data_IF_120535275301
#
_entry.id   IF_120535275301
#
_cell.length_a   1.000
_cell.length_b   1.000
_cell.length_c   1.000
_cell.angle_alpha   90.00
_cell.angle_beta   90.00
_cell.angle_gamma   90.00
#
_symmetry.space_group_name_H-M   'P 1'
#
loop_
_entity.id
_entity.type
_entity.pdbx_description
1 polymer ?
#
# COMPACT_ATOMS: atom_id res chain seq x y z
N UNK A 1 -7.50 12.73 -28.78
CA UNK A 1 -5.88 12.99 -29.33
C UNK A 1 -5.11 12.02 -28.51
N UNK A 2 -4.60 11.05 -29.26
CA UNK A 2 -3.72 9.79 -28.81
C UNK A 2 -2.50 10.61 -29.07
N UNK A 3 -1.61 10.32 -27.50
CA UNK A 3 -0.27 10.23 -27.99
C UNK A 3 0.76 9.26 -27.14
N UNK A 4 1.83 8.80 -28.28
CA UNK A 4 2.86 7.73 -27.90
C UNK A 4 3.75 8.31 -28.18
N UNK A 5 4.49 7.91 -27.18
CA UNK A 5 6.03 7.96 -26.57
C UNK A 5 6.68 6.99 -26.72
N UNK A 6 8.04 6.54 -26.67
CA UNK A 6 8.71 5.82 -26.11
C UNK A 6 9.10 5.73 -24.87
N UNK A 7 9.25 4.83 -23.72
CA UNK A 7 9.65 5.61 -22.50
C UNK A 7 10.98 5.80 -22.15
N UNK A 8 11.44 6.47 -21.59
CA UNK A 8 12.75 7.71 -21.28
C UNK A 8 12.18 7.44 -19.40
N UNK A 9 13.25 7.50 -18.54
CA UNK A 9 13.30 8.07 -17.51
C UNK A 9 13.14 9.64 -17.49
N UNK A 10 12.55 10.40 -16.64
CA UNK A 10 12.72 11.68 -16.48
C UNK A 10 10.88 12.03 -15.98
N UNK A 11 10.85 13.09 -16.90
CA UNK A 11 9.61 14.01 -16.75
C UNK A 11 8.92 13.96 -17.70
N UNK A 12 7.63 13.75 -17.75
CA UNK A 12 6.43 14.33 -18.65
C UNK A 12 5.35 15.43 -17.96
N UNK A 13 5.34 16.35 -18.23
CA UNK A 13 4.00 17.42 -17.94
C UNK A 13 3.68 17.82 -19.41
N UNK A 14 2.16 17.21 -18.56
CA UNK A 14 1.12 17.83 -19.71
C UNK A 14 0.36 19.53 -18.95
N UNK A 15 -0.06 20.14 -19.53
CA UNK A 15 -0.46 21.99 -20.07
C UNK A 15 -1.84 21.98 -20.23
N UNK A 16 -2.88 21.95 -19.15
CA UNK A 16 -4.01 22.31 -20.10
C UNK A 16 -4.42 24.02 -20.07
N UNK A 17 -5.12 24.31 -21.59
CA UNK A 17 -5.34 26.11 -21.54
C UNK A 17 -6.64 26.01 -22.01
N UNK A 18 -7.20 27.06 -21.31
CA UNK A 18 -8.71 27.83 -21.64
C UNK A 18 -8.58 28.85 -22.05
N UNK A 19 -9.24 29.56 -23.11
CA UNK A 19 -9.01 31.22 -23.69
C UNK A 19 -7.58 31.45 -23.72
N UNK A 20 -6.39 31.02 -23.81
CA UNK A 20 -5.19 31.35 -23.47
C UNK A 20 -4.46 31.40 -22.80
N UNK A 21 -4.97 30.67 -21.64
CA UNK A 21 -5.17 31.33 -20.51
C UNK A 21 -4.74 29.62 -19.52
N UNK A 22 -3.29 29.24 -18.36
CA UNK A 22 -3.50 27.93 -18.13
C UNK A 22 -4.17 27.86 -16.96
N UNK A 23 -4.51 26.60 -17.13
CA UNK A 23 -5.87 26.47 -16.20
C UNK A 23 -5.32 24.59 -15.58
N UNK A 24 -4.74 23.89 -16.07
CA UNK A 24 -4.14 22.82 -15.80
C UNK A 24 -2.63 22.75 -15.66
N UNK A 25 -2.28 21.80 -15.20
CA UNK A 25 -0.37 21.23 -14.93
C UNK A 25 -0.42 20.15 -14.20
N UNK A 26 -0.55 19.14 -14.98
CA UNK A 26 0.13 17.61 -14.78
C UNK A 26 1.13 17.03 -15.01
N UNK A 27 2.22 16.57 -13.89
CA UNK A 27 3.39 15.90 -13.70
C UNK A 27 3.59 14.74 -13.19
N UNK A 28 4.28 14.00 -14.07
CA UNK A 28 4.53 12.48 -13.87
C UNK A 28 6.09 12.08 -13.93
N UNK A 29 6.94 11.51 -13.02
CA UNK A 29 8.17 11.38 -13.06
C UNK A 29 8.34 10.26 -12.82
N UNK A 30 9.37 9.64 -13.50
CA UNK A 30 10.13 8.52 -13.36
C UNK A 30 10.45 8.10 -12.15
N UNK A 31 10.21 7.03 -10.99
CA UNK A 31 10.45 7.13 -9.83
C UNK A 31 12.07 6.78 -9.79
N UNK A 32 12.26 7.15 -8.01
CA UNK A 32 13.76 6.36 -7.57
C UNK A 32 13.65 5.27 -7.27
N UNK A 33 14.83 4.43 -7.05
CA UNK A 33 15.02 3.00 -6.62
C UNK A 33 13.98 3.58 -5.02
N UNK A 34 13.12 1.98 -4.52
CA UNK A 34 12.91 1.83 -3.03
C UNK A 34 13.19 2.18 -2.45
N UNK A 35 12.73 2.97 -1.46
CA UNK A 35 13.67 3.84 -0.11
C UNK A 35 12.63 3.04 1.31
N UNK A 36 11.46 3.23 1.29
CA UNK A 36 10.73 3.42 2.55
C UNK A 36 9.03 2.43 2.48
N UNK A 37 8.95 1.79 3.19
CA UNK A 37 7.56 1.59 3.30
C UNK A 37 6.73 2.27 4.26
N UNK A 38 5.53 2.60 3.70
CA UNK A 38 4.61 3.56 4.23
C UNK A 38 3.31 2.43 4.72
N UNK A 39 2.74 2.75 5.69
CA UNK A 39 1.02 2.03 6.30
C UNK A 39 0.87 3.84 6.37
N UNK A 40 -0.69 3.22 5.73
CA UNK A 40 -1.40 4.19 5.67
C UNK A 40 -2.94 3.75 6.32
N UNK A 41 -3.37 3.81 7.44
CA UNK A 41 -4.93 3.33 7.85
C UNK A 41 -6.06 4.32 7.05
N UNK A 42 -7.40 3.68 6.56
CA UNK A 42 -8.45 4.17 6.11
C UNK A 42 -9.20 4.98 7.47
N UNK A 43 -8.75 4.75 8.75
CA UNK A 43 -9.09 5.29 9.81
C UNK A 43 -8.15 4.75 10.89
N UNK A 44 -7.96 5.55 12.20
CA UNK A 44 -7.19 5.96 13.23
C UNK A 44 -8.12 5.10 14.32
N UNK A 45 -9.37 5.21 14.30
CA UNK A 45 -10.10 4.29 15.78
C UNK A 45 -10.44 3.53 14.47
N UNK A 46 -11.43 2.22 16.01
CA UNK A 46 -11.99 1.07 15.72
C UNK A 46 -12.68 0.46 16.62
N UNK A 47 -14.12 -0.07 16.42
CA UNK A 47 -14.87 -0.07 17.51
C UNK A 47 -13.98 -1.68 18.53
N UNK A 48 -14.01 -1.68 19.43
CA UNK A 48 -12.91 -3.11 20.22
C UNK A 48 -14.48 -4.12 20.48
N UNK A 49 -15.17 -4.20 19.42
CA UNK A 49 -16.52 -5.32 19.20
C UNK A 49 -16.20 -6.60 18.77
N UNK A 50 -15.15 -7.06 18.34
CA UNK A 50 -14.63 -8.04 17.97
C UNK A 50 -14.78 -8.36 16.20
N UNK A 51 -15.82 -6.99 15.60
CA UNK A 51 -16.09 -6.71 13.93
C UNK A 51 -15.66 -5.81 13.57
N UNK A 52 -15.48 -4.67 13.85
CA UNK A 52 -15.06 -3.71 13.32
C UNK A 52 -13.17 -3.67 12.66
N UNK A 53 -13.39 -3.14 11.42
CA UNK A 53 -12.05 -3.27 10.47
C UNK A 53 -11.49 -2.56 10.19
N UNK A 54 -10.21 -2.39 10.06
CA UNK A 54 -9.49 -1.02 9.25
C UNK A 54 -9.07 -1.32 8.54
N UNK A 55 -8.79 -0.73 7.12
CA UNK A 55 -8.14 -0.91 5.79
C UNK A 55 -6.67 -0.57 5.78
N UNK A 56 -5.65 -1.34 6.16
CA UNK A 56 -4.22 -0.54 5.76
C UNK A 56 -3.61 -1.22 4.14
N UNK A 57 -2.94 0.63 3.48
CA UNK A 57 -2.52 0.25 2.23
C UNK A 57 -0.94 0.51 2.67
N UNK A 58 -0.45 -0.18 2.44
CA UNK A 58 0.55 -0.38 2.14
C UNK A 58 1.43 0.35 0.83
N UNK A 59 2.46 1.16 1.14
CA UNK A 59 3.17 1.55 -0.48
C UNK A 59 4.39 1.90 -0.14
N UNK A 60 5.17 0.95 -1.43
CA UNK A 60 6.48 0.93 -1.57
C UNK A 60 6.72 2.47 -1.67
N UNK A 61 7.59 3.40 -1.10
CA UNK A 61 7.88 4.72 -2.08
C UNK A 61 9.34 4.93 -2.05
N UNK A 62 9.40 5.78 -3.33
CA UNK A 62 10.66 6.15 -2.98
C UNK A 62 11.29 7.65 -2.32
N UNK A 63 12.64 7.78 -1.86
CA UNK A 63 12.83 9.06 -1.28
C UNK A 63 11.66 10.30 -1.63
N UNK A 64 11.50 10.72 -2.33
CA UNK A 64 10.41 11.47 -3.08
C UNK A 64 8.94 11.33 -2.64
N UNK A 65 8.23 9.71 -1.73
CA UNK A 65 7.36 10.15 -1.02
C UNK A 65 6.34 9.10 -2.91
N UNK A 66 6.96 8.79 -3.75
CA UNK A 66 6.19 8.07 -4.93
C UNK A 66 6.59 7.01 -5.16
N UNK A 67 5.13 6.59 -5.03
CA UNK A 67 5.13 4.84 -5.36
C UNK A 67 6.09 4.20 -6.19
N UNK A 68 6.61 3.09 -6.21
CA UNK A 68 7.61 2.70 -7.02
C UNK A 68 6.71 1.45 -7.72
N UNK A 69 6.94 1.68 -9.04
CA UNK A 69 5.19 0.60 -9.60
C UNK A 69 5.90 -0.29 -10.11
N UNK A 70 7.45 -0.54 -10.06
CA UNK A 70 8.04 -1.98 -10.03
C UNK A 70 8.67 -2.50 -9.04
N UNK A 71 8.06 -2.02 -8.08
CA UNK A 71 8.66 -2.54 -6.52
C UNK A 71 7.92 -3.99 -6.49
N UNK A 72 8.88 -5.15 -5.98
CA UNK A 72 7.45 -6.33 -5.38
C UNK A 72 8.59 -7.60 -4.91
N UNK A 73 8.75 -6.41 -3.41
CA UNK A 73 9.59 -7.12 -2.71
C UNK A 73 8.41 -8.08 -1.49
N UNK A 74 9.17 -8.81 -0.90
CA UNK A 74 8.38 -9.39 0.04
C UNK A 74 7.61 -9.25 1.70
N UNK A 75 6.91 -8.60 1.76
CA UNK A 75 6.62 -8.07 2.81
C UNK A 75 6.31 -8.85 4.08
N UNK A 76 6.67 -9.04 5.22
CA UNK A 76 6.56 -9.26 6.65
C UNK A 76 5.79 -8.38 7.13
N UNK A 77 4.53 -8.47 7.60
CA UNK A 77 3.67 -7.93 8.92
C UNK A 77 3.36 -8.58 10.23
N UNK A 78 3.73 -7.77 10.83
CA UNK A 78 3.00 -7.90 12.30
C UNK A 78 2.40 -6.64 13.30
N UNK A 79 1.64 -7.64 14.00
CA UNK A 79 0.43 -6.98 14.28
C UNK A 79 0.17 -7.11 16.66
N UNK A 80 0.54 -6.05 16.70
CA UNK A 80 0.84 -5.77 18.42
C UNK A 80 -0.91 -5.16 18.65
N UNK A 81 -1.14 -6.04 19.56
CA UNK A 81 -2.56 -5.87 20.69
C UNK A 81 -3.46 -6.77 20.57
N UNK A 82 -4.62 -6.48 20.87
CA UNK A 82 -6.06 -6.99 20.82
C UNK A 82 -6.72 -6.97 19.60
N UNK A 83 -5.85 -7.47 18.68
CA UNK A 83 -6.90 -7.35 17.43
C UNK A 83 -5.95 -8.63 16.23
N UNK A 84 -6.62 -8.85 15.03
CA UNK A 84 -5.82 -9.68 14.48
C UNK A 84 -5.82 -9.37 12.78
N UNK A 85 -5.08 -9.95 11.80
CA UNK A 85 -5.18 -9.73 10.65
C UNK A 85 -6.05 -10.82 10.20
N UNK A 86 -7.10 -9.92 9.55
CA UNK A 86 -8.40 -10.75 8.78
C UNK A 86 -7.88 -11.46 7.42
N UNK A 87 -7.09 -10.28 6.63
CA UNK A 87 -6.69 -11.05 5.50
C UNK A 87 -5.80 -9.91 4.90
N UNK A 88 -5.26 -10.15 3.35
CA UNK A 88 -4.29 -9.29 2.84
C UNK A 88 -4.75 -9.52 1.81
N UNK A 89 -4.22 -8.63 0.59
CA UNK A 89 -3.92 -8.79 -0.73
C UNK A 89 -2.95 -7.77 -1.20
N UNK A 90 -2.56 -8.14 -2.62
CA UNK A 90 -1.78 -7.14 -3.12
C UNK A 90 -1.81 -7.23 -4.45
N UNK A 91 -3.07 -7.10 -5.10
CA UNK A 91 -3.91 -6.59 -6.49
C UNK A 91 -3.64 -7.43 -7.66
N UNK A 92 -2.44 -8.30 -7.10
CA UNK A 92 -2.17 -9.22 -8.40
C UNK A 92 -2.59 -10.03 -8.82
N UNK A 93 -3.66 -10.31 -10.19
CA UNK A 93 -4.26 -11.34 -10.39
C UNK A 93 -4.16 -12.69 -10.92
N UNK A 94 -2.31 -12.74 -10.37
CA UNK A 94 -2.02 -14.12 -11.04
C UNK A 94 -1.45 -14.89 -9.87
N UNK A 95 -1.54 -13.78 -9.02
CA UNK A 95 -0.92 -14.47 -7.14
C UNK A 95 -1.93 -15.36 -6.79
N UNK A 96 -1.87 -16.87 -6.50
CA UNK A 96 -2.06 -17.98 -6.02
C UNK A 96 -2.12 -18.26 -4.87
N UNK A 97 -1.12 -17.66 -4.17
CA UNK A 97 -0.83 -17.79 -2.82
C UNK A 97 -2.06 -17.51 -1.54
N UNK A 98 -1.63 -17.37 -0.15
CA UNK A 98 -2.83 -17.27 1.03
C UNK A 98 -2.98 -15.87 1.03
N UNK A 99 -3.69 -15.72 0.97
CA UNK A 99 -4.94 -13.99 1.45
C UNK A 99 -5.13 -13.58 2.80
N UNK A 100 -4.92 -14.65 3.58
CA UNK A 100 -5.21 -14.82 5.02
C UNK A 100 -4.43 -15.57 5.49
N UNK A 101 -3.85 -15.22 7.16
CA UNK A 101 -3.36 -15.70 8.06
C UNK A 101 -3.59 -17.00 8.79
N UNK A 102 -2.50 -17.81 8.74
CA UNK A 102 -3.49 -19.36 9.36
C UNK A 102 -3.87 -19.05 10.92
N UNK A 103 -5.40 -19.72 11.52
CA UNK A 103 -5.60 -19.82 12.24
C UNK A 103 -4.99 -19.54 14.04
N UNK A 104 -3.76 -20.15 13.69
CA UNK A 104 -2.74 -20.43 14.82
C UNK A 104 -2.00 -19.36 15.13
N UNK A 105 -2.14 -18.67 14.03
CA UNK A 105 -0.98 -17.06 14.19
C UNK A 105 -1.79 -16.40 13.39
N UNK A 106 -2.36 -15.30 14.03
CA UNK A 106 -3.69 -14.45 12.81
C UNK A 106 -2.32 -13.11 13.06
N UNK A 107 -1.36 -12.81 13.92
CA UNK A 107 -0.68 -11.82 13.99
C UNK A 107 0.58 -11.66 12.79
N UNK A 108 0.92 -12.13 12.41
CA UNK A 108 1.91 -12.31 11.39
C UNK A 108 1.67 -13.08 9.97
N UNK A 109 1.94 -12.14 9.01
CA UNK A 109 1.76 -12.69 7.38
C UNK A 109 2.77 -12.32 6.59
N UNK A 110 3.14 -12.75 5.95
CA UNK A 110 3.68 -12.47 4.51
C UNK A 110 3.15 -12.36 3.17
N UNK A 111 3.44 -11.49 2.65
CA UNK A 111 2.79 -11.47 0.85
C UNK A 111 3.89 -10.11 0.09
N UNK A 112 3.99 -10.94 -0.94
CA UNK A 112 4.67 -9.79 -1.98
C UNK A 112 4.08 -8.77 -2.50
N UNK A 113 4.39 -7.64 -2.71
CA UNK A 113 3.85 -6.09 -2.45
C UNK A 113 4.02 -6.71 -4.56
N UNK A 114 3.08 -5.95 -4.67
CA UNK A 114 2.50 -6.02 -5.69
C UNK A 114 2.65 -4.47 -6.67
N UNK A 115 3.07 -4.14 -7.79
CA UNK A 115 3.27 -2.40 -8.56
C UNK A 115 3.68 -1.63 -7.20
N UNK A 116 4.02 -1.65 -6.48
CA UNK A 116 4.48 -0.83 -5.08
C UNK A 116 3.56 -0.88 -3.79
N UNK A 117 2.72 -1.68 -3.82
CA UNK A 117 1.10 -1.63 -3.04
C UNK A 117 0.95 -2.96 -2.67
N UNK A 118 0.29 -3.22 -1.37
CA UNK A 118 -0.41 -4.10 -0.87
C UNK A 118 -1.18 -3.31 0.15
N UNK A 119 -2.18 -4.40 0.38
CA UNK A 119 -3.34 -4.16 1.48
C UNK A 119 -3.39 -5.02 2.51
N UNK A 120 -3.85 -4.51 3.56
CA UNK A 120 -3.83 -5.49 5.20
C UNK A 120 -5.66 -5.14 5.49
N UNK A 121 -6.25 -5.88 6.03
CA UNK A 121 -7.40 -5.69 6.91
C UNK A 121 -6.86 -6.17 8.19
N UNK A 122 -7.54 -5.76 9.12
CA UNK A 122 -7.27 -5.57 10.52
C UNK A 122 -8.47 -5.70 11.49
N UNK A 123 -8.64 -6.81 12.02
CA UNK A 123 -10.12 -6.44 12.51
C UNK A 123 -9.69 -6.45 13.94
N UNK A 124 -10.68 -5.55 15.02
CA UNK A 124 -10.54 -5.45 16.26
C UNK A 124 -10.91 -6.55 17.32
N UNK A 125 -10.19 -6.53 18.60
CA UNK A 125 -10.49 -7.81 19.61
C UNK A 125 -12.04 -7.28 20.32
N UNK A 126 -12.03 -7.60 21.56
CA UNK A 126 -13.02 -7.16 22.63
C UNK A 126 -12.36 -5.84 23.56
N UNK A 127 -11.27 -6.36 23.89
CA UNK A 127 -10.23 -5.33 24.45
C UNK A 127 -9.60 -4.08 23.64
N UNK A 128 -10.06 -2.84 24.64
CA UNK A 128 -9.83 -1.39 23.97
C UNK A 128 -8.34 -1.38 24.57
N UNK A 129 -7.75 -1.49 23.00
CA UNK A 129 -6.03 -1.51 23.24
C UNK A 129 -5.65 -0.27 22.02
N UNK A 130 -4.14 -0.24 22.02
CA UNK A 130 -3.29 0.26 20.92
C UNK A 130 -3.04 -0.95 19.75
N UNK A 131 -3.92 -0.78 18.92
CA UNK A 131 -3.00 -1.55 17.93
C UNK A 131 -1.87 -1.13 16.71
N UNK A 132 -0.77 -1.99 16.80
CA UNK A 132 0.11 -1.37 16.45
C UNK A 132 0.94 -2.80 14.83
N UNK A 133 0.34 -2.47 13.74
CA UNK A 133 1.07 -2.79 12.58
C UNK A 133 2.15 -2.27 12.10
N UNK A 134 3.59 -3.40 12.19
CA UNK A 134 4.85 -3.06 11.77
C UNK A 134 4.55 -4.04 10.05
N UNK A 135 5.57 -3.47 9.39
CA UNK A 135 5.85 -4.16 8.07
C UNK A 135 7.07 -3.95 8.08
N UNK A 136 7.96 -5.04 7.05
CA UNK A 136 9.19 -5.18 6.43
C UNK A 136 9.52 -5.63 5.54
N UNK A 137 10.36 -5.03 4.61
CA UNK A 137 10.97 -5.63 3.38
C UNK A 137 12.33 -6.04 3.64
N UNK A 138 12.07 -7.72 2.73
CA UNK A 138 13.28 -8.57 2.56
C UNK A 138 13.31 -8.95 0.75
N UNK A 139 14.81 -8.27 1.02
CA UNK A 139 15.19 -8.33 -0.87
C UNK A 139 15.05 -9.52 -1.32
#
# INVERSE_FOLDING_TARGET
>A
MLFRSVYQPGRIVATGYKNGKRILKQTIETTQPAARIVLMADRQFITADGRDVAIVTVEIQDNKGRIVPDACPMLTCSLEGDGRILGVGNGDPSYLGPDHPNELDCHTFQIPAFNGLAQILIQSGHTPTVLQLNSAATA
#
